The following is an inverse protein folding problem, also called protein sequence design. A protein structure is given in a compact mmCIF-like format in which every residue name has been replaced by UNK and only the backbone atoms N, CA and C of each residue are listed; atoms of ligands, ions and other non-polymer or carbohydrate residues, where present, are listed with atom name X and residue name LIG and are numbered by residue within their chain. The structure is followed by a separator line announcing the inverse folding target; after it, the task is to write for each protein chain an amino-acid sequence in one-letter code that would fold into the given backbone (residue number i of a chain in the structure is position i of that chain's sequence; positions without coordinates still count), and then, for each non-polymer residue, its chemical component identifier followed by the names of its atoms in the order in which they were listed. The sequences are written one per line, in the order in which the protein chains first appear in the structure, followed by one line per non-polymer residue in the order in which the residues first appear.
data_IF_495708327879
#
_entry.id   IF_495708327879
#
_cell.length_a   1.000
_cell.length_b   1.000
_cell.length_c   1.000
_cell.angle_alpha   90.00
_cell.angle_beta   90.00
_cell.angle_gamma   90.00
#
_symmetry.space_group_name_H-M   'P 1'
#
loop_
_entity.id
_entity.type
_entity.pdbx_description
1 polymer ?
#
# COMPACT_ATOMS: atom_id res chain seq x y z
N UNK A 1 -29.35 5.38 16.21
CA UNK A 1 -28.50 4.24 16.26
C UNK A 1 -27.66 3.91 15.18
N UNK A 2 -27.67 5.21 14.14
CA UNK A 2 -27.29 4.90 12.81
C UNK A 2 -25.38 5.19 13.16
N UNK A 3 -24.99 5.51 14.12
CA UNK A 3 -23.75 6.15 14.82
C UNK A 3 -23.09 5.25 15.05
N UNK A 4 -23.34 4.29 15.86
CA UNK A 4 -22.73 2.61 15.83
C UNK A 4 -22.47 1.59 14.54
N UNK A 5 -23.34 1.81 13.64
CA UNK A 5 -23.04 0.73 12.71
C UNK A 5 -21.50 1.49 11.83
N UNK A 6 -21.71 2.34 11.46
CA UNK A 6 -20.50 3.31 10.63
C UNK A 6 -19.30 2.81 11.86
N UNK A 7 -19.25 3.33 12.94
CA UNK A 7 -17.56 2.84 14.05
C UNK A 7 -17.72 1.60 13.53
N UNK A 8 -18.48 0.49 13.91
CA UNK A 8 -18.05 -0.63 13.67
C UNK A 8 -17.36 -1.32 11.89
N UNK A 9 -18.09 -0.57 11.44
CA UNK A 9 -17.77 -0.95 9.66
C UNK A 9 -16.13 -0.24 9.82
N UNK A 10 -15.66 0.83 10.42
CA UNK A 10 -14.97 1.44 10.22
C UNK A 10 -14.15 0.51 10.92
N UNK A 11 -14.09 0.20 11.98
CA UNK A 11 -13.14 -0.43 12.63
C UNK A 11 -13.09 -1.79 12.41
N UNK A 12 -13.99 -2.50 11.96
CA UNK A 12 -13.47 -3.61 10.72
C UNK A 12 -12.58 -3.57 9.86
N UNK A 13 -12.58 -2.39 9.11
CA UNK A 13 -11.94 -2.08 7.59
C UNK A 13 -10.71 -2.03 8.68
N UNK A 14 -10.26 -1.27 9.43
CA UNK A 14 -8.96 -1.01 10.20
C UNK A 14 -8.64 -2.09 10.42
N UNK A 15 -9.00 -3.33 10.97
CA UNK A 15 -8.40 -4.34 11.99
C UNK A 15 -8.26 -5.25 10.26
N UNK A 16 -8.93 -5.44 9.30
CA UNK A 16 -8.85 -5.91 8.04
C UNK A 16 -7.57 -5.45 7.06
N UNK A 17 -7.57 -4.32 7.65
CA UNK A 17 -5.90 -3.66 6.98
C UNK A 17 -4.74 -4.26 7.55
N UNK A 18 -4.70 -4.79 8.65
CA UNK A 18 -3.67 -5.13 9.27
C UNK A 18 -2.90 -6.71 8.69
N UNK A 19 -4.05 -7.80 8.20
CA UNK A 19 -3.25 -8.54 7.85
C UNK A 19 -3.15 -8.39 6.30
N UNK A 20 -4.05 -7.35 5.31
CA UNK A 20 -3.53 -6.89 4.17
C UNK A 20 -2.02 -6.55 4.04
N UNK A 21 -1.82 -5.77 5.11
CA UNK A 21 -0.31 -5.01 5.73
C UNK A 21 0.93 -6.36 5.44
N UNK A 22 0.54 -7.32 6.13
CA UNK A 22 1.78 -8.49 6.63
C UNK A 22 1.58 -9.38 5.99
N UNK A 23 0.61 -9.19 4.70
CA UNK A 23 0.39 -10.07 3.24
C UNK A 23 1.58 -9.78 2.57
N UNK A 24 1.85 -10.42 1.38
CA UNK A 24 2.99 -10.34 0.41
C UNK A 24 1.98 -9.45 -0.84
N UNK A 25 2.90 -8.30 -0.67
CA UNK A 25 2.97 -6.97 -1.46
C UNK A 25 3.57 -7.17 -3.39
N UNK A 26 4.55 -7.44 -3.24
CA UNK A 26 5.81 -7.17 -4.74
C UNK A 26 6.57 -8.99 -4.03
N UNK A 27 7.54 -8.97 -4.92
CA UNK A 27 8.45 -9.92 -5.14
C UNK A 27 9.79 -8.98 -5.15
N UNK A 28 11.09 -9.62 -4.28
CA UNK A 28 12.20 -9.25 -4.73
C UNK A 28 13.00 -10.58 -5.23
N UNK A 29 13.70 -10.40 -5.58
CA UNK A 29 15.07 -11.12 -6.11
C UNK A 29 16.62 -10.71 -5.36
N UNK A 30 16.47 -10.06 -4.47
CA UNK A 30 17.55 -9.77 -3.50
C UNK A 30 17.82 -10.85 -2.79
N UNK A 31 19.11 -11.07 -2.39
CA UNK A 31 19.77 -12.49 -2.05
C UNK A 31 18.72 -13.74 -2.02
N UNK A 32 18.24 -13.67 -3.05
CA UNK A 32 17.73 -14.86 -3.54
C UNK A 32 18.53 -16.31 -4.25
N UNK A 33 18.24 -17.29 -4.20
CA UNK A 33 19.18 -18.10 -4.52
C UNK A 33 19.15 -18.29 -6.21
N UNK A 34 19.64 -19.17 -6.86
CA UNK A 34 19.79 -19.70 -8.37
C UNK A 34 18.48 -20.45 -8.22
N UNK A 35 17.74 -20.49 -9.34
CA UNK A 35 16.57 -21.14 -9.32
C UNK A 35 16.39 -22.67 -9.03
N UNK A 36 17.68 -23.28 -9.62
CA UNK A 36 18.22 -25.23 -8.82
C UNK A 36 17.87 -24.84 -7.31
N UNK A 37 17.95 -24.07 -6.74
CA UNK A 37 18.02 -24.08 -5.38
C UNK A 37 16.64 -23.18 -4.59
N UNK A 38 16.00 -22.93 -5.43
CA UNK A 38 14.52 -22.29 -4.70
C UNK A 38 13.60 -23.18 -3.89
N UNK A 39 14.28 -23.03 -2.80
CA UNK A 39 13.58 -24.21 -1.80
C UNK A 39 11.88 -23.41 -1.00
N UNK A 40 11.19 -23.95 -0.16
CA UNK A 40 9.67 -23.74 0.32
C UNK A 40 9.91 -22.04 0.51
N UNK A 41 10.87 -21.42 1.31
CA UNK A 41 10.70 -19.93 1.33
C UNK A 41 10.77 -18.92 0.61
N UNK A 42 11.23 -19.41 -1.07
CA UNK A 42 10.92 -18.72 -2.24
C UNK A 42 10.56 -19.58 -3.05
N UNK A 43 10.06 -18.32 -3.79
CA UNK A 43 8.99 -18.16 -4.88
C UNK A 43 9.10 -18.31 -6.47
N UNK A 44 9.38 -19.84 -6.73
CA UNK A 44 9.76 -19.96 -8.62
C UNK A 44 9.30 -19.03 -9.06
N UNK A 45 9.45 -17.63 -9.86
CA UNK A 45 8.64 -17.07 -11.05
C UNK A 45 8.46 -17.62 -12.14
N UNK A 46 9.59 -17.85 -12.66
CA UNK A 46 9.76 -18.82 -13.88
C UNK A 46 10.56 -19.84 -13.76
N UNK A 47 11.38 -20.00 -14.88
CA UNK A 47 11.98 -21.56 -15.19
C UNK A 47 13.40 -20.92 -14.71
N UNK A 48 13.67 -19.47 -14.68
CA UNK A 48 15.22 -19.28 -14.34
C UNK A 48 15.03 -18.21 -13.43
N UNK A 49 13.78 -17.95 -12.90
CA UNK A 49 14.09 -17.06 -11.58
C UNK A 49 13.23 -17.26 -10.20
N UNK A 50 13.87 -17.31 -9.15
CA UNK A 50 13.70 -17.37 -7.80
C UNK A 50 13.40 -16.03 -7.42
N UNK A 51 12.31 -15.77 -6.69
CA UNK A 51 12.15 -14.68 -5.01
C UNK A 51 11.71 -14.63 -4.10
N UNK A 52 11.83 -14.03 -3.83
CA UNK A 52 10.77 -13.96 -2.37
C UNK A 52 9.98 -12.61 -2.46
N UNK A 53 8.67 -13.27 -1.80
CA UNK A 53 7.63 -12.74 -1.12
C UNK A 53 7.90 -11.27 -0.28
N UNK A 54 7.84 -9.56 -0.58
CA UNK A 54 8.17 -8.67 0.05
C UNK A 54 6.52 -8.27 1.09
N UNK A 55 6.33 -8.51 2.11
CA UNK A 55 5.15 -7.71 2.64
C UNK A 55 5.09 -6.48 2.74
N UNK A 56 3.86 -5.94 2.70
CA UNK A 56 3.96 -4.70 2.89
C UNK A 56 4.85 -3.49 4.08
N UNK A 57 4.33 -4.64 5.47
CA UNK A 57 5.14 -3.90 6.10
C UNK A 57 6.92 -3.73 6.33
N UNK A 58 7.55 -4.81 5.58
CA UNK A 58 8.83 -4.47 5.34
C UNK A 58 9.14 -3.03 4.10
N UNK A 59 8.25 -2.83 3.20
CA UNK A 59 7.96 -1.59 2.09
C UNK A 59 8.04 -0.66 3.32
N UNK A 60 6.92 -0.36 4.38
CA UNK A 60 7.20 0.57 4.89
C UNK A 60 7.95 0.53 5.58
N UNK A 61 8.95 -0.34 6.81
CA UNK A 61 10.12 0.18 7.36
C UNK A 61 11.17 0.08 6.66
N UNK A 62 11.58 -0.09 5.65
CA UNK A 62 12.45 -0.05 4.09
C UNK A 62 12.19 1.74 4.03
N UNK A 63 10.75 1.74 3.93
CA UNK A 63 10.55 3.45 3.24
C UNK A 63 10.60 4.05 4.52
N UNK A 64 10.31 3.73 5.65
CA UNK A 64 10.78 4.94 6.89
C UNK A 64 11.73 4.99 7.58
N UNK A 65 12.89 4.08 7.31
CA UNK A 65 13.83 3.94 8.02
C UNK A 65 15.38 4.21 7.00
N UNK A 66 15.36 2.68 6.19
CA UNK A 66 16.24 1.97 5.14
C UNK A 66 16.08 3.42 4.40
N UNK A 67 15.58 3.89 3.60
CA UNK A 67 15.77 4.42 2.07
C UNK A 67 16.40 6.13 2.73
N UNK A 68 16.08 6.71 4.16
CA UNK A 68 16.63 7.76 4.71
C UNK A 68 18.21 7.55 4.79
N UNK A 69 18.23 6.28 5.87
CA UNK A 69 19.56 6.23 6.53
C UNK A 69 20.18 5.81 4.76
N UNK A 70 19.81 5.09 3.91
CA UNK A 70 20.97 5.05 2.50
C UNK A 70 21.13 6.33 1.78
N UNK A 71 20.22 7.47 2.18
CA UNK A 71 20.63 8.50 1.60
C UNK A 71 21.49 9.21 1.83
N UNK A 72 21.79 9.42 3.18
CA UNK A 72 22.15 9.97 4.41
C UNK A 72 23.83 9.03 4.55
N UNK A 73 23.33 7.88 4.38
CA UNK A 73 24.92 7.52 4.30
C UNK A 73 25.69 7.75 3.25
N UNK A 74 25.17 7.61 1.67
CA UNK A 74 26.03 7.86 0.55
C UNK A 74 26.42 9.35 0.61
N UNK A 75 25.65 10.19 1.13
CA UNK A 75 26.35 11.79 1.56
C UNK A 75 27.31 11.84 2.91
N UNK A 76 27.34 11.00 3.86
CA UNK A 76 28.71 11.11 4.70
C UNK A 76 29.85 10.29 3.81
N UNK A 77 29.17 9.22 3.13
CA UNK A 77 30.46 8.29 2.96
C UNK A 77 31.32 8.39 1.57
N UNK A 78 30.88 9.25 0.74
CA UNK A 78 31.80 9.61 -0.44
C UNK A 78 32.21 8.90 -1.44
N UNK A 79 31.27 7.43 -1.20
CA UNK A 79 30.93 6.60 -1.90
C UNK A 79 29.80 7.06 -2.71
N UNK A 80 30.18 7.96 -4.32
CA UNK A 80 28.89 7.90 -5.33
C UNK A 80 28.36 6.54 -5.66
N UNK A 81 27.71 5.64 -5.07
CA UNK A 81 26.91 4.44 -5.31
C UNK A 81 25.77 4.58 -6.17
N UNK A 82 25.17 6.17 -5.81
CA UNK A 82 23.70 6.69 -6.93
C UNK A 82 24.48 8.14 -7.12
N UNK A 83 24.00 8.22 -8.38
CA UNK A 83 24.03 9.59 -8.72
C UNK A 83 23.21 10.06 -8.73
N UNK A 84 23.46 11.68 -8.28
CA UNK A 84 22.57 12.74 -7.34
C UNK A 84 21.50 13.32 -8.79
N UNK A 85 21.35 12.84 -9.83
CA UNK A 85 19.90 12.82 -10.50
C UNK A 85 18.88 11.72 -10.06
N UNK A 86 19.12 10.30 -9.60
CA UNK A 86 18.61 9.63 -9.15
C UNK A 86 17.46 9.90 -7.73
N UNK A 87 18.25 10.72 -7.26
CA UNK A 87 17.74 11.29 -5.35
C UNK A 87 16.08 11.45 -5.46
N UNK A 88 15.57 12.86 -6.45
CA UNK A 88 14.04 13.21 -6.35
C UNK A 88 13.31 12.04 -7.21
N UNK A 89 13.67 11.40 -7.92
CA UNK A 89 13.43 9.79 -7.89
C UNK A 89 12.82 8.76 -6.84
N UNK A 90 13.77 8.64 -6.61
CA UNK A 90 13.91 7.82 -4.95
C UNK A 90 13.02 8.59 -4.17
N UNK A 91 13.22 9.72 -3.75
CA UNK A 91 12.28 10.57 -2.54
C UNK A 91 11.00 10.38 -3.71
N UNK A 92 10.74 10.81 -4.65
CA UNK A 92 9.29 10.66 -5.15
C UNK A 92 8.03 9.19 -4.96
N UNK A 93 9.41 8.45 -4.67
CA UNK A 93 9.14 6.76 -4.77
C UNK A 93 8.55 6.48 -3.24
N UNK A 94 9.48 7.15 -2.24
CA UNK A 94 9.36 7.23 -1.14
C UNK A 94 7.90 7.61 -0.44
N UNK A 95 7.99 9.24 -0.97
CA UNK A 95 6.68 9.56 -0.69
C UNK A 95 5.57 9.05 -1.10
N UNK A 96 5.50 8.70 -2.54
CA UNK A 96 4.42 7.68 -3.09
C UNK A 96 4.05 6.88 -2.01
N UNK A 97 5.11 5.39 -1.63
CA UNK A 97 4.82 4.78 -1.04
C UNK A 97 4.47 4.83 0.27
N UNK A 98 4.88 5.91 1.45
CA UNK A 98 4.94 6.29 2.13
C UNK A 98 2.78 6.79 2.34
N UNK A 99 2.50 7.73 1.25
CA UNK A 99 1.46 8.24 1.27
C UNK A 99 -0.17 7.21 1.18
N UNK A 100 0.25 5.66 0.09
CA UNK A 100 -0.62 4.54 -0.10
C UNK A 100 -0.79 3.76 1.34
N UNK A 101 0.49 3.83 1.61
CA UNK A 101 0.69 2.45 2.65
C UNK A 101 0.12 3.52 4.01
N UNK A 102 0.46 4.87 4.27
CA UNK A 102 -0.39 5.39 5.72
C UNK A 102 -1.41 6.15 5.31
N UNK A 103 -2.01 6.40 4.47
CA UNK A 103 -3.19 7.33 4.33
C UNK A 103 -4.05 6.74 4.58
N UNK A 104 -4.80 5.56 4.17
CA UNK A 104 -5.42 4.30 4.92
C UNK A 104 -6.00 4.74 6.16
N UNK A 105 -4.78 4.55 6.91
CA UNK A 105 -4.65 4.77 8.59
C UNK A 105 -5.12 6.20 8.94
N UNK A 106 -4.33 6.66 8.56
CA UNK A 106 -4.52 8.06 8.90
C UNK A 106 -6.16 8.55 8.59
N UNK A 107 -6.52 8.25 7.16
CA UNK A 107 -7.97 8.75 6.84
C UNK A 107 -9.19 7.92 7.98
N UNK A 108 -8.80 6.92 8.47
CA UNK A 108 -9.98 5.77 8.98
C UNK A 108 -9.74 6.14 10.45
N UNK A 109 -8.29 6.98 11.16
CA UNK A 109 -8.50 6.57 11.96
C UNK A 109 -8.93 8.41 12.42
N UNK A 110 -9.20 9.25 11.70
CA UNK A 110 -9.54 10.49 12.29
C UNK A 110 -10.97 10.71 12.04
N UNK A 111 -11.65 9.69 11.41
CA UNK A 111 -12.70 9.67 11.84
C UNK A 111 -13.33 8.72 12.64
N UNK A 112 -12.43 8.59 13.30
CA UNK A 112 -13.00 8.25 14.95
C UNK A 112 -12.95 9.25 16.02
N UNK A 113 -12.89 10.52 15.22
CA UNK A 113 -12.90 12.00 16.01
C UNK A 113 -13.62 12.54 15.94
N UNK A 114 -14.83 13.25 16.72
CA UNK A 114 -16.00 13.67 16.44
C UNK A 114 -16.13 15.37 15.93
N UNK A 115 -15.26 15.88 16.47
CA UNK A 115 -15.15 17.05 16.04
C UNK A 115 -14.78 17.89 14.81
N UNK A 116 -14.53 16.89 13.57
CA UNK A 116 -14.25 17.12 12.12
C UNK A 116 -14.89 16.70 11.06
N UNK A 117 -16.05 16.17 11.75
CA UNK A 117 -16.88 15.14 10.38
C UNK A 117 -17.22 16.19 9.29
N UNK A 118 -17.76 17.04 9.32
CA UNK A 118 -18.18 17.72 8.00
C UNK A 118 -17.75 18.30 6.81
N UNK A 119 -15.92 19.08 6.70
CA UNK A 119 -15.12 19.32 5.95
C UNK A 119 -14.69 17.92 5.73
N UNK A 120 -14.30 16.49 6.89
CA UNK A 120 -13.47 15.43 6.74
C UNK A 120 -14.02 15.32 5.40
N UNK A 121 -15.56 15.08 5.40
CA UNK A 121 -16.11 13.85 4.32
C UNK A 121 -16.08 14.45 2.97
N UNK A 122 -15.54 15.35 2.41
CA UNK A 122 -15.53 15.55 0.76
C UNK A 122 -13.96 15.65 0.65
N UNK A 123 -12.80 16.03 1.68
CA UNK A 123 -11.60 15.89 1.22
C UNK A 123 -11.37 14.13 1.40
N UNK A 124 -11.94 13.25 2.30
CA UNK A 124 -11.67 11.74 2.03
C UNK A 124 -12.42 11.42 1.18
N UNK A 125 -13.26 11.67 0.92
CA UNK A 125 -13.69 10.74 -0.53
C UNK A 125 -12.94 10.86 -1.93
N UNK A 126 -12.37 12.20 -2.04
CA UNK A 126 -11.55 12.49 -2.98
C UNK A 126 -10.01 11.60 -2.57
N UNK A 127 -9.86 11.58 -1.48
CA UNK A 127 -8.35 10.95 -0.89
C UNK A 127 -8.51 9.57 -1.23
N UNK A 128 -9.50 9.17 -0.58
CA UNK A 128 -9.56 7.61 -1.15
C UNK A 128 -10.24 7.34 -2.43
N UNK A 129 -10.62 8.33 -3.07
CA UNK A 129 -10.71 8.19 -4.75
C UNK A 129 -9.16 8.03 -5.47
N UNK A 130 -8.74 9.26 -5.09
CA UNK A 130 -7.18 9.11 -5.25
C UNK A 130 -5.99 7.94 -5.18
N UNK A 131 -6.40 7.86 -4.01
CA UNK A 131 -5.30 6.42 -3.38
C UNK A 131 -6.11 4.97 -4.39
N UNK A 132 -7.40 4.63 -4.82
CA UNK A 132 -7.73 3.76 -5.24
C UNK A 132 -7.22 3.52 -6.92
N UNK A 133 -7.28 4.95 -7.21
CA UNK A 133 -6.37 5.11 -8.58
C UNK A 133 -4.92 4.74 -8.45
N UNK A 134 -4.13 5.02 -7.43
CA UNK A 134 -2.82 5.12 -7.58
C UNK A 134 -2.61 3.46 -7.37
N UNK A 135 -3.87 2.57 -6.83
CA UNK A 135 -3.47 1.48 -6.09
C UNK A 135 -3.57 0.54 -7.86
N UNK A 136 -4.95 1.24 -7.93
CA UNK A 136 -4.79 0.37 -9.86
C UNK A 136 -4.03 1.03 -10.47
N UNK A 137 -3.25 1.82 -10.92
CA UNK A 137 -2.46 2.09 -11.52
C UNK A 137 -0.86 1.50 -11.11
N UNK A 138 -0.84 0.91 -10.38
CA UNK A 138 0.79 0.05 -9.80
C UNK A 138 0.29 -1.48 -10.25
N UNK A 139 -0.95 -1.97 -10.81
CA UNK A 139 -1.44 -3.37 -10.99
C UNK A 139 -0.36 -3.64 -12.14
N UNK A 140 -0.98 -3.08 -13.05
CA UNK A 140 -0.05 -3.76 -14.69
C UNK A 140 1.50 -3.42 -14.25
N UNK A 141 2.24 -2.94 -13.42
CA UNK A 141 3.77 -3.31 -13.00
C UNK A 141 3.68 -4.34 -12.44
N UNK A 142 3.32 -4.20 -11.26
CA UNK A 142 3.17 -5.75 -10.83
C UNK A 142 2.74 -7.62 -11.42
N UNK A 143 1.69 -7.09 -12.23
CA UNK A 143 1.53 -8.40 -12.96
C UNK A 143 1.90 -8.09 -14.60
N UNK A 144 3.29 -7.65 -15.02
CA UNK A 144 4.23 -7.62 -16.08
C UNK A 144 4.60 -9.78 -15.85
N UNK A 145 4.27 -10.18 -14.78
CA UNK A 145 4.17 -11.55 -15.18
C UNK A 145 2.90 -12.24 -15.06
N UNK A 146 2.99 -12.50 -16.62
CA UNK A 146 1.68 -12.81 -17.16
C UNK A 146 0.79 -14.57 -16.40
N UNK A 147 1.25 -14.83 -15.93
CA UNK A 147 0.82 -16.20 -14.84
C UNK A 147 0.12 -15.81 -13.83
N UNK A 148 -1.02 -15.90 -13.77
CA UNK A 148 -2.27 -15.58 -12.67
C UNK A 148 -2.18 -16.65 -11.67
N UNK A 149 -1.18 -17.58 -11.35
CA UNK A 149 -0.50 -18.19 -10.34
C UNK A 149 0.31 -17.38 -9.24
N UNK A 150 0.90 -16.65 -10.18
CA UNK A 150 1.82 -15.45 -9.16
C UNK A 150 1.19 -14.46 -8.75
N UNK A 151 0.14 -14.16 -9.50
CA UNK A 151 -0.97 -12.69 -9.25
C UNK A 151 -1.34 -13.16 -7.90
N UNK A 152 -1.96 -14.22 -7.74
CA UNK A 152 -2.82 -14.78 -6.36
C UNK A 152 -1.67 -14.96 -5.36
N UNK A 153 -0.11 -14.67 -5.39
CA UNK A 153 0.57 -14.80 -4.12
C UNK A 153 0.69 -13.47 -3.78
N UNK A 154 0.05 -12.29 -4.69
CA UNK A 154 0.29 -11.31 -3.67
C UNK A 154 -1.00 -10.95 -3.25
N UNK A 155 -1.52 -11.71 -2.56
CA UNK A 155 -2.97 -11.66 -1.80
C UNK A 155 -3.23 -10.26 -1.06
N UNK A 156 -1.68 -9.74 -0.12
CA UNK A 156 -1.78 -8.79 0.85
C UNK A 156 -2.40 -7.88 -0.41
N UNK A 157 -1.32 -7.27 -1.15
CA UNK A 157 -2.14 -6.44 -1.91
C UNK A 157 -3.30 -6.10 -2.63
N UNK A 158 -3.91 -7.59 -2.82
CA UNK A 158 -5.04 -7.59 -3.61
C UNK A 158 -6.21 -6.98 -2.09
N UNK A 159 -6.20 -7.77 -1.12
CA UNK A 159 -7.29 -7.28 0.02
C UNK A 159 -6.72 -5.80 -0.04
N UNK A 160 -5.54 -5.24 -0.02
CA UNK A 160 -5.97 -4.24 0.47
C UNK A 160 -6.44 -2.85 -0.43
N UNK A 161 -6.27 -3.35 -1.90
CA UNK A 161 -7.15 -2.67 -2.98
C UNK A 161 -8.64 -2.61 -2.65
N UNK A 162 -9.33 -3.86 -2.38
CA UNK A 162 -10.67 -4.01 -2.06
C UNK A 162 -10.95 -3.27 -0.65
N UNK A 163 -9.92 -3.50 -0.10
CA UNK A 163 -10.53 -2.55 1.52
C UNK A 163 -10.83 -1.21 0.85
N UNK A 164 -9.27 -0.67 0.18
CA UNK A 164 -9.61 0.43 -0.09
C UNK A 164 -10.77 0.97 -0.71
N UNK A 165 -11.57 0.03 -2.07
CA UNK A 165 -12.68 0.14 -2.65
C UNK A 165 -13.50 0.37 -2.13
N UNK A 166 -13.99 -0.80 -1.42
CA UNK A 166 -14.79 -0.68 0.10
C UNK A 166 -15.29 0.85 0.69
N UNK A 167 -14.02 1.05 0.91
CA UNK A 167 -14.35 2.40 1.76
C UNK A 167 -14.35 3.22 0.94
N UNK A 168 -14.19 3.55 0.08
CA UNK A 168 -14.51 4.77 -1.16
C UNK A 168 -15.78 4.64 -1.81
N UNK A 169 -16.07 3.08 -1.56
CA UNK A 169 -17.61 3.18 -2.05
C UNK A 169 -18.76 3.70 -0.78
N UNK A 170 -18.51 3.24 0.19
CA UNK A 170 -18.68 3.66 1.34
C UNK A 170 -19.08 5.37 1.52
N UNK A 171 -17.94 6.16 1.20
CA UNK A 171 -18.04 7.52 1.14
C UNK A 171 -18.78 7.62 0.05
N UNK A 172 -18.92 7.56 -1.11
CA UNK A 172 -19.72 7.87 -2.13
C UNK A 172 -21.33 7.71 -1.80
N UNK A 173 -21.70 6.74 -1.01
CA UNK A 173 -22.96 6.15 -0.60
C UNK A 173 -23.11 7.01 0.64
N UNK A 174 -22.54 7.15 1.21
CA UNK A 174 -22.57 8.16 2.12
C UNK A 174 -22.78 9.81 2.11
N UNK A 175 -22.23 10.11 0.68
CA UNK A 175 -22.61 11.31 0.04
C UNK A 175 -24.01 11.39 -0.45
N UNK A 176 -24.34 10.84 -1.17
CA UNK A 176 -25.83 10.39 -1.79
C UNK A 176 -26.86 10.54 -0.92
N UNK A 177 -26.58 9.61 0.31
CA UNK A 177 -27.86 9.97 1.25
C UNK A 177 -27.46 11.26 1.64
N UNK A 178 -27.24 11.73 1.93
CA UNK A 178 -26.61 12.90 2.58
C UNK A 178 -27.90 14.38 1.02
N UNK A 179 -27.66 13.90 0.19
CA UNK A 179 -28.19 14.96 -0.85
C UNK A 179 -29.48 14.78 -0.90
N UNK A 180 -30.04 13.33 -0.56
CA UNK A 180 -31.35 13.24 -0.74
C UNK A 180 -31.78 13.66 0.34
N UNK A 181 -31.46 14.05 1.30
CA UNK A 181 -32.45 14.74 2.72
C UNK A 181 -32.47 15.96 3.11
N UNK A 182 -31.17 16.88 2.23
CA UNK A 182 -31.42 18.53 1.87
C UNK A 182 -32.58 18.67 0.09
#
# INVERSE_FOLDING_TARGET
MFTNYKRVVYTAVLILFLPAFIGPWTFSQDGVPPPEWCDEQFILIDEHTCARTIPGAEILLFSLFGAPLMLFGDVFTNEQTYVVSEIPRILLLFAISFVILFLPLALSSMRLIPKWRLRQHRFSSIAWGVLLILLLAIMPALYHYRDLSIAGRLWGYGLYVMLTAAMFLAELWGVRQRRMKN
#
